data_IF_118586541208
#
_entry.id   IF_118586541208
#
_cell.length_a   1.000
_cell.length_b   1.000
_cell.length_c   1.000
_cell.angle_alpha   90.00
_cell.angle_beta   90.00
_cell.angle_gamma   90.00
#
_symmetry.space_group_name_H-M   'P 1'
#
loop_
_entity.id
_entity.type
_entity.pdbx_description
1 polymer ?
#
# COMPACT_ATOMS: atom_id res chain seq x y z
N UNK A 1 -21.12 4.16 -17.09
CA UNK A 1 -20.15 3.47 -15.87
C UNK A 1 -19.07 2.83 -15.73
N UNK A 2 -18.65 3.13 -14.60
CA UNK A 2 -17.37 3.41 -14.38
C UNK A 2 -17.16 1.48 -13.83
N UNK A 3 -15.81 1.22 -14.64
CA UNK A 3 -15.93 -0.26 -14.56
C UNK A 3 -14.27 -0.51 -14.75
N UNK A 4 -13.36 -0.42 -13.59
CA UNK A 4 -11.94 0.25 -13.43
C UNK A 4 -11.72 -1.91 -14.15
N UNK A 5 -10.20 -1.80 -14.66
CA UNK A 5 -9.58 -2.54 -15.40
C UNK A 5 -8.31 -2.85 -14.38
N UNK A 6 -7.61 -1.89 -14.11
CA UNK A 6 -6.44 -1.87 -13.29
C UNK A 6 -6.49 -1.25 -11.85
N UNK A 7 -6.42 -1.38 -11.03
CA UNK A 7 -6.55 -1.51 -9.49
C UNK A 7 -5.07 -1.26 -9.06
N UNK A 8 -4.78 -0.28 -8.24
CA UNK A 8 -3.15 0.30 -7.71
C UNK A 8 -3.67 0.01 -6.55
N UNK A 9 -3.14 -0.80 -5.33
CA UNK A 9 -3.36 -0.69 -3.65
C UNK A 9 -1.83 -0.93 -3.21
N UNK A 10 -1.78 -0.03 -2.65
CA UNK A 10 -0.75 0.22 -1.49
C UNK A 10 -0.40 -0.06 -0.55
N UNK A 11 0.28 -0.88 -0.07
CA UNK A 11 0.36 -1.72 0.95
C UNK A 11 1.86 -1.43 2.18
N UNK A 12 2.15 -1.39 3.30
CA UNK A 12 2.76 -1.29 4.12
C UNK A 12 3.02 -2.12 4.56
N UNK A 13 1.86 -3.46 4.59
CA UNK A 13 1.94 -4.31 5.45
C UNK A 13 1.32 -4.36 6.44
N UNK A 14 0.58 -3.37 6.80
CA UNK A 14 -0.59 -3.39 7.90
C UNK A 14 -1.72 -3.87 7.82
N UNK A 15 -2.21 -4.25 8.77
CA UNK A 15 -3.58 -4.85 8.99
C UNK A 15 -4.87 -3.87 7.91
N UNK A 16 -4.71 -2.72 8.21
CA UNK A 16 -5.18 -1.43 7.54
C UNK A 16 -5.09 -1.80 6.36
N UNK A 17 -3.78 -1.63 5.29
CA UNK A 17 -3.37 -1.96 4.00
C UNK A 17 -3.83 -3.03 3.42
N UNK A 18 -3.91 -4.49 4.83
CA UNK A 18 -4.96 -5.65 4.09
C UNK A 18 -6.21 -5.28 4.04
N UNK A 19 -6.98 -4.79 4.44
CA UNK A 19 -8.44 -4.95 4.22
C UNK A 19 -8.56 -3.85 2.47
N UNK A 20 -7.62 -2.81 2.73
CA UNK A 20 -7.65 -2.14 1.11
C UNK A 20 -7.18 -3.16 -0.28
N UNK A 21 -6.66 -4.11 0.27
CA UNK A 21 -6.11 -5.01 -0.67
C UNK A 21 -7.32 -6.23 -0.62
N UNK A 22 -8.18 -6.19 0.39
CA UNK A 22 -9.27 -7.24 0.56
C UNK A 22 -10.48 -6.73 -0.63
N UNK A 23 -10.21 -5.43 -0.19
CA UNK A 23 -11.78 -4.45 -0.91
C UNK A 23 -11.49 -4.49 -2.67
N UNK A 24 -9.93 -4.52 -2.87
CA UNK A 24 -9.48 -4.21 -4.56
C UNK A 24 -9.51 -5.91 -5.11
N UNK A 25 -9.36 -7.00 -4.29
CA UNK A 25 -10.01 -8.01 -4.84
C UNK A 25 -11.06 -7.83 -4.92
N UNK A 26 -11.60 -7.85 -4.07
CA UNK A 26 -13.57 -8.04 -4.53
C UNK A 26 -14.07 -7.06 -5.22
N UNK A 27 -13.59 -5.82 -5.97
CA UNK A 27 -13.58 -5.41 -6.82
C UNK A 27 -13.35 -5.65 -8.09
N UNK A 28 -12.12 -6.53 -8.19
CA UNK A 28 -11.18 -7.22 -9.26
C UNK A 28 -12.36 -8.29 -9.36
N UNK A 29 -12.72 -8.92 -8.82
CA UNK A 29 -13.50 -10.16 -9.37
C UNK A 29 -14.48 -9.81 -9.87
N UNK A 30 -15.11 -9.01 -9.46
CA UNK A 30 -16.42 -8.59 -10.00
C UNK A 30 -16.39 -7.89 -11.46
N UNK A 31 -15.45 -7.06 -11.84
CA UNK A 31 -15.11 -6.12 -12.86
C UNK A 31 -13.96 -6.80 -13.63
N UNK A 32 -13.66 -7.68 -13.59
CA UNK A 32 -12.29 -8.48 -14.28
C UNK A 32 -11.27 -7.70 -14.07
N UNK A 33 -10.62 -7.22 -13.19
CA UNK A 33 -9.94 -5.66 -13.27
C UNK A 33 -8.74 -6.80 -12.68
N UNK A 34 -7.42 -6.22 -13.09
CA UNK A 34 -6.03 -6.64 -12.53
C UNK A 34 -6.00 -5.88 -11.30
N UNK A 35 -5.10 -6.14 -10.39
CA UNK A 35 -4.45 -5.98 -9.48
C UNK A 35 -3.29 -5.68 -9.09
N UNK A 36 -2.66 -4.37 -8.88
CA UNK A 36 -1.04 -3.92 -8.93
C UNK A 36 -0.90 -3.67 -6.93
N UNK A 37 -0.28 -4.58 -6.57
CA UNK A 37 0.05 -4.36 -4.98
C UNK A 37 1.43 -3.70 -4.92
N UNK A 38 1.33 -2.73 -4.85
CA UNK A 38 2.47 -2.18 -4.45
C UNK A 38 3.01 -1.93 -2.96
N UNK A 39 4.28 -2.09 -2.93
CA UNK A 39 5.21 -1.73 -1.75
C UNK A 39 6.24 -0.59 -1.83
N UNK A 40 6.58 0.63 -1.66
CA UNK A 40 7.17 1.03 -1.34
C UNK A 40 8.28 1.60 0.07
N UNK A 41 9.34 1.08 -0.46
CA UNK A 41 10.45 1.26 0.41
C UNK A 41 11.25 2.75 1.07
N UNK A 42 10.60 3.47 2.00
CA UNK A 42 10.76 4.51 2.00
C UNK A 42 12.54 4.81 2.17
N UNK A 43 12.42 5.69 1.07
CA UNK A 43 13.87 6.24 0.73
C UNK A 43 14.87 7.23 1.64
N UNK A 44 14.59 7.51 2.90
CA UNK A 44 14.99 7.95 3.92
C UNK A 44 16.92 7.85 4.61
N UNK A 45 16.48 6.02 4.15
CA UNK A 45 17.78 5.74 4.74
C UNK A 45 18.91 6.04 3.62
N UNK A 46 18.61 6.43 2.48
CA UNK A 46 19.49 7.06 1.42
C UNK A 46 20.48 8.33 1.89
N UNK A 47 19.23 9.07 2.98
CA UNK A 47 19.56 10.87 3.12
C UNK A 47 20.56 10.19 4.37
N UNK A 48 19.98 9.58 5.46
CA UNK A 48 20.91 8.93 6.13
C UNK A 48 22.50 8.41 6.22
N UNK A 49 22.62 7.99 4.98
CA UNK A 49 23.68 7.76 4.23
C UNK A 49 24.71 8.21 4.37
N UNK A 50 24.16 9.47 3.16
CA UNK A 50 24.88 10.86 2.61
C UNK A 50 25.38 11.91 4.02
N UNK A 51 24.46 11.61 5.35
CA UNK A 51 24.38 12.72 5.86
C UNK A 51 26.00 12.18 7.01
N UNK A 52 25.94 11.12 7.51
CA UNK A 52 26.60 10.02 8.18
C UNK A 52 27.70 9.63 8.03
N UNK A 53 28.16 9.08 6.47
CA UNK A 53 29.38 9.00 6.10
C UNK A 53 29.32 7.51 6.02
N UNK A 54 28.29 6.36 6.09
CA UNK A 54 28.02 5.10 6.01
C UNK A 54 28.45 4.60 5.14
N UNK A 55 29.38 3.18 5.17
CA UNK A 55 29.89 2.46 4.38
C UNK A 55 28.89 2.06 3.32
N UNK A 56 28.71 2.64 1.55
CA UNK A 56 28.01 2.17 0.88
C UNK A 56 27.88 1.02 0.55
N UNK A 57 28.61 -0.15 0.75
CA UNK A 57 28.37 -1.26 0.48
C UNK A 57 27.37 -2.13 1.79
N UNK A 58 27.76 -1.61 2.87
CA UNK A 58 26.73 -1.63 3.48
C UNK A 58 25.07 -1.34 3.46
N UNK A 59 24.92 -0.14 3.08
CA UNK A 59 23.88 0.23 2.87
C UNK A 59 23.15 -0.29 1.81
N UNK A 60 23.56 -0.97 0.36
CA UNK A 60 23.35 -1.75 -0.83
C UNK A 60 22.93 -2.77 -0.23
N UNK A 61 23.43 -3.32 0.93
CA UNK A 61 23.34 -4.99 1.22
C UNK A 61 21.72 -4.56 2.04
N UNK A 62 21.70 -3.73 3.06
CA UNK A 62 20.64 -3.37 3.76
C UNK A 62 19.29 -3.33 2.48
N UNK A 63 19.35 -2.51 1.90
CA UNK A 63 18.61 -2.06 0.59
C UNK A 63 18.05 -3.15 0.00
N UNK A 64 18.99 -4.24 -0.62
CA UNK A 64 18.93 -5.35 -1.51
C UNK A 64 18.31 -6.58 -0.31
N UNK A 65 18.42 -6.74 0.98
CA UNK A 65 18.20 -7.62 1.93
C UNK A 65 16.12 -6.46 2.29
N UNK A 66 16.23 -5.54 1.90
CA UNK A 66 14.74 -4.96 2.14
C UNK A 66 13.83 -5.41 0.56
N UNK A 67 14.33 -5.15 -0.35
CA UNK A 67 13.55 -5.33 -1.46
C UNK A 67 13.11 -7.21 -1.57
N UNK A 68 14.29 -7.79 -1.19
CA UNK A 68 13.96 -9.45 -1.06
C UNK A 68 13.00 -9.61 -0.20
N UNK A 69 13.19 -9.55 1.27
CA UNK A 69 11.92 -9.32 2.18
C UNK A 69 10.77 -8.76 1.26
N UNK A 70 10.45 -7.83 1.60
CA UNK A 70 9.08 -6.98 0.27
C UNK A 70 8.62 -7.60 -0.27
N UNK A 71 9.52 -8.41 -1.31
CA UNK A 71 8.94 -8.93 -2.25
C UNK A 71 8.34 -10.58 -1.85
N UNK A 72 9.27 -11.71 -0.74
CA UNK A 72 8.56 -12.26 -0.13
C UNK A 72 7.45 -12.29 0.74
N UNK A 73 7.67 -11.36 1.21
CA UNK A 73 6.21 -10.30 1.61
C UNK A 73 4.52 -10.25 1.05
N UNK A 74 5.04 -9.67 0.18
CA UNK A 74 3.42 -9.68 -1.24
C UNK A 74 3.51 -10.75 -1.90
N UNK A 75 4.55 -11.91 -2.10
CA UNK A 75 3.96 -13.26 -2.52
C UNK A 75 3.16 -13.83 -1.79
N UNK A 76 3.58 -13.86 -0.60
CA UNK A 76 2.96 -14.09 0.41
C UNK A 76 1.39 -13.95 0.93
N UNK A 77 0.98 -12.66 0.61
CA UNK A 77 -0.28 -12.12 1.17
C UNK A 77 -0.88 -12.28 -0.34
N UNK A 78 -0.54 -12.86 -2.00
CA UNK A 78 -0.88 -13.25 -2.69
C UNK A 78 -1.49 -14.40 -2.59
N UNK A 79 -0.33 -15.00 -1.84
CA UNK A 79 -0.46 -17.19 -2.12
C UNK A 79 -1.89 -17.12 -0.90
N UNK A 80 -1.89 -16.29 -0.11
CA UNK A 80 -3.15 -16.48 1.33
C UNK A 80 -4.30 -15.65 0.63
N UNK A 81 -4.36 -15.12 -1.00
CA UNK A 81 -5.39 -14.89 -1.35
C UNK A 81 -5.88 -15.36 -2.60
N UNK A 82 -5.29 -16.46 -2.94
CA UNK A 82 -5.52 -16.80 -4.42
C UNK A 82 -6.79 -17.18 -4.76
N UNK A 83 -8.07 -17.74 -3.44
CA UNK A 83 -8.78 -18.25 -3.89
C UNK A 83 -9.96 -17.56 -4.41
N UNK A 84 -9.73 -15.43 -4.12
CA UNK A 84 -10.76 -14.91 -4.40
C UNK A 84 -10.72 -14.41 -5.75
N UNK A 85 -11.77 -15.01 -6.21
CA UNK A 85 -12.03 -14.64 -7.64
C UNK A 85 -11.59 -14.94 -8.68
N UNK A 86 -9.88 -15.79 -8.92
CA UNK A 86 -9.43 -15.94 -9.99
C UNK A 86 -8.76 -14.38 -10.87
N UNK A 87 -8.33 -13.55 -9.54
CA UNK A 87 -7.94 -12.15 -9.79
C UNK A 87 -6.21 -12.30 -10.44
N UNK A 88 -5.90 -11.78 -11.18
CA UNK A 88 -4.80 -11.41 -11.68
C UNK A 88 -3.93 -10.41 -10.31
N UNK A 89 -3.10 -10.46 -9.98
CA UNK A 89 -2.20 -9.61 -9.14
C UNK A 89 -1.32 -9.72 -9.55
N UNK A 90 -0.48 -8.60 -9.55
CA UNK A 90 1.15 -8.30 -9.97
C UNK A 90 1.80 -7.44 -8.56
N UNK A 91 2.61 -7.76 -8.32
CA UNK A 91 3.25 -7.35 -6.84
C UNK A 91 4.22 -6.45 -7.38
N UNK A 92 4.82 -5.19 -7.17
CA UNK A 92 6.02 -4.49 -7.54
C UNK A 92 6.41 -3.80 -6.13
N UNK A 93 7.57 -3.83 -6.18
CA UNK A 93 8.61 -2.86 -4.84
C UNK A 93 9.16 -1.90 -5.50
N UNK A 94 9.22 -0.63 -5.27
CA UNK A 94 9.62 0.71 -5.42
C UNK A 94 10.32 1.51 -4.37
N UNK A 95 10.95 2.27 -4.69
CA UNK A 95 12.07 2.88 -3.30
C UNK A 95 12.27 4.36 -3.79
N UNK A 96 11.93 5.32 -2.59
CA UNK A 96 11.25 6.52 -2.57
C UNK A 96 10.46 7.09 -1.85
N UNK A 97 9.77 8.08 -2.00
CA UNK A 97 9.06 8.85 -1.40
C UNK A 97 7.36 8.05 -1.26
N UNK A 98 7.01 7.94 -0.33
CA UNK A 98 5.35 6.58 -0.87
C UNK A 98 4.54 7.28 -1.97
N UNK A 99 4.21 8.33 -1.44
CA UNK A 99 2.93 9.33 -2.40
C UNK A 99 3.42 9.21 -3.79
N UNK A 100 5.10 9.55 -3.97
CA UNK A 100 5.24 10.03 -4.88
C UNK A 100 5.37 9.09 -6.18
N UNK A 101 5.69 7.66 -5.62
CA UNK A 101 5.79 6.72 -5.89
C UNK A 101 4.70 5.42 -6.13
N UNK A 102 3.77 6.41 -5.69
CA UNK A 102 2.18 5.33 -5.53
C UNK A 102 1.29 6.65 -6.74
N UNK A 103 1.77 7.66 -6.83
CA UNK A 103 1.48 8.19 -8.30
C UNK A 103 2.06 7.94 -9.47
N UNK A 104 3.12 7.22 -9.46
CA UNK A 104 4.08 7.75 -10.04
C UNK A 104 3.91 6.55 -11.39
N UNK A 105 3.44 5.11 -10.01
CA UNK A 105 2.88 3.61 -10.56
C UNK A 105 1.37 3.98 -11.55
N UNK A 106 0.84 5.10 -10.62
CA UNK A 106 -0.82 5.09 -11.24
C UNK A 106 -0.44 5.61 -12.53
N UNK A 107 0.58 6.50 -12.92
CA UNK A 107 0.43 6.97 -13.92
C UNK A 107 1.02 6.13 -15.15
N UNK A 108 2.41 5.38 -14.47
CA UNK A 108 3.06 4.37 -15.72
C UNK A 108 2.16 3.78 -16.19
N UNK A 109 1.40 2.64 -15.12
CA UNK A 109 0.25 1.82 -15.48
C UNK A 109 -1.25 2.10 -15.97
N UNK A 110 -1.41 3.53 -15.91
CA UNK A 110 -2.58 3.78 -16.48
C UNK A 110 -3.52 3.06 -15.71
N UNK A 111 -3.57 3.16 -14.36
CA UNK A 111 -4.37 3.13 -13.29
C UNK A 111 -5.70 3.24 -13.85
N UNK A 112 -6.73 2.76 -13.10
CA UNK A 112 -7.94 3.13 -13.31
C UNK A 112 -8.48 3.99 -11.98
N UNK A 113 -8.01 3.24 -10.89
CA UNK A 113 -8.66 3.32 -9.19
C UNK A 113 -7.65 2.66 -8.40
N UNK A 114 -7.13 3.94 -7.86
CA UNK A 114 -6.79 3.33 -6.14
C UNK A 114 -7.31 2.86 -5.14
N UNK A 115 -7.14 2.08 -4.25
CA UNK A 115 -7.51 1.71 -3.56
C UNK A 115 -6.13 1.70 -2.41
N UNK A 116 -6.62 2.46 -1.52
CA UNK A 116 -5.49 2.89 -0.27
C UNK A 116 -6.24 2.91 1.25
N UNK A 117 -5.73 2.11 2.13
CA UNK A 117 -5.92 2.39 3.79
C UNK A 117 -6.08 4.08 4.00
N UNK A 118 -6.91 4.36 4.93
CA UNK A 118 -6.78 5.79 5.05
C UNK A 118 -5.58 5.91 6.29
N UNK A 119 -5.47 4.82 6.97
CA UNK A 119 -3.97 5.12 7.85
C UNK A 119 -2.52 3.65 7.50
N UNK A 120 -1.83 3.98 7.78
CA UNK A 120 -0.51 3.19 7.64
C UNK A 120 -0.45 2.40 9.39
N UNK A 121 1.14 2.24 9.20
CA UNK A 121 1.75 1.79 10.35
C UNK A 121 1.63 2.91 11.66
N UNK A 122 2.37 4.41 11.09
CA UNK A 122 2.73 5.13 11.82
C UNK A 122 1.18 6.02 12.40
N UNK A 123 0.26 5.82 11.74
CA UNK A 123 -0.95 6.94 12.42
C UNK A 123 -1.34 5.96 13.50
N UNK A 124 -1.43 7.12 14.85
CA UNK A 124 -2.03 6.45 15.94
C UNK A 124 -2.95 7.19 16.55
N UNK A 125 -3.30 8.36 15.57
CA UNK A 125 -4.71 9.11 15.97
C UNK A 125 -5.74 8.66 14.74
N UNK A 126 -6.63 8.26 15.73
CA UNK A 126 -7.77 7.41 15.01
C UNK A 126 -8.78 8.57 14.25
N UNK A 127 -8.46 9.40 14.67
CA UNK A 127 -9.37 10.49 13.40
C UNK A 127 -8.64 11.30 12.54
N UNK A 128 -7.22 10.94 12.29
CA UNK A 128 -6.19 11.82 10.97
C UNK A 128 -6.09 10.74 10.20
N UNK A 129 -6.04 10.86 9.10
CA UNK A 129 -6.13 10.46 7.45
C UNK A 129 -4.43 10.78 7.60
N UNK A 130 -3.70 9.51 7.44
CA UNK A 130 -2.32 9.59 6.87
C UNK A 130 -2.01 10.00 5.99
N UNK A 131 -0.75 10.73 5.57
CA UNK A 131 0.04 11.78 5.37
C UNK A 131 -0.12 11.18 4.11
N UNK A 132 0.66 10.41 3.46
CA UNK A 132 0.74 9.17 2.34
C UNK A 132 -1.11 9.45 1.68
N UNK A 133 -1.92 8.86 2.24
CA UNK A 133 -3.12 8.54 1.42
C UNK A 133 -3.51 10.34 1.18
N UNK A 134 -3.81 11.11 2.57
CA UNK A 134 -3.71 12.38 2.33
C UNK A 134 -3.18 13.32 0.88
N UNK A 135 -2.09 12.64 0.94
CA UNK A 135 -1.27 13.47 -0.64
C UNK A 135 -1.99 12.42 -1.89
N UNK A 136 -2.16 10.82 -1.55
CA UNK A 136 -2.69 10.26 -2.90
C UNK A 136 -3.98 10.78 -3.24
N UNK A 137 -4.41 10.75 -2.30
CA UNK A 137 -6.05 11.40 -2.63
C UNK A 137 -6.16 12.60 -3.23
N UNK A 138 -4.86 13.89 -3.04
CA UNK A 138 -5.26 14.95 -3.75
C UNK A 138 -4.59 15.08 -4.96
N UNK A 139 -3.57 14.38 -5.08
CA UNK A 139 -3.17 14.37 -6.41
C UNK A 139 -2.97 13.28 -7.63
N UNK A 140 -3.73 12.67 -7.12
CA UNK A 140 -4.07 11.29 -7.88
C UNK A 140 -4.75 12.15 -9.20
N UNK A 141 -4.54 11.28 -10.64
CA UNK A 141 -5.53 12.05 -11.80
C UNK A 141 -5.90 10.61 -12.05
N UNK A 142 -6.58 9.47 -10.88
CA UNK A 142 -7.53 8.22 -11.36
C UNK A 142 -8.25 8.68 -9.94
N UNK A 143 -10.09 8.10 -9.64
CA UNK A 143 -10.87 7.68 -8.87
C UNK A 143 -9.83 6.73 -7.51
N UNK A 144 -10.09 7.53 -6.16
CA UNK A 144 -9.51 6.95 -4.91
C UNK A 144 -10.60 6.39 -3.91
N UNK A 145 -10.23 5.22 -3.53
CA UNK A 145 -11.09 4.75 -2.60
C UNK A 145 -10.28 4.21 -1.60
N UNK A 146 -10.73 5.25 -0.51
CA UNK A 146 -9.88 5.18 0.62
C UNK A 146 -10.91 4.33 1.71
N UNK A 147 -10.14 3.27 2.30
CA UNK A 147 -10.46 2.38 3.52
C UNK A 147 -10.11 2.65 4.72
N UNK A 148 -11.35 2.81 5.31
CA UNK A 148 -11.45 3.49 7.23
C UNK A 148 -10.97 2.23 7.51
N UNK A 149 -10.23 1.99 8.82
CA UNK A 149 -10.46 1.04 9.80
C UNK A 149 -11.63 1.06 10.49
N UNK A 150 -12.58 -0.57 10.76
CA UNK A 150 -14.12 -0.25 11.48
C UNK A 150 -13.31 0.53 12.87
N UNK A 151 -14.45 1.36 13.58
CA UNK A 151 -14.53 1.97 14.83
C UNK A 151 -14.22 0.89 15.50
N UNK A 152 -13.40 0.26 16.58
CA UNK A 152 -13.47 -0.54 17.31
C UNK A 152 -14.61 0.06 18.56
N UNK A 153 -15.70 -0.53 18.42
CA UNK A 153 -16.11 -0.01 20.19
C UNK A 153 -15.79 -0.57 20.96
N UNK A 154 -15.69 0.56 21.56
CA UNK A 154 -14.96 0.42 23.07
C UNK A 154 -16.06 -0.35 24.04
N UNK A 155 -16.12 -1.37 24.59
CA UNK A 155 -16.71 -1.88 25.46
C UNK A 155 -16.40 -1.10 26.41
N UNK A 156 -17.33 -0.16 26.97
CA UNK A 156 -17.28 0.27 28.16
C UNK A 156 -17.79 -0.75 28.85
N UNK A 157 -17.02 -1.26 30.05
CA UNK A 157 -17.10 -2.08 31.04
C UNK A 157 -17.14 -1.37 32.30
N UNK A 158 -18.77 -1.04 32.13
CA UNK A 158 -19.14 -0.41 33.73
C UNK A 158 -19.17 -1.33 34.37
N UNK A 159 -17.87 -1.34 35.13
CA UNK A 159 -18.13 -1.84 36.43
C UNK A 159 -18.88 -1.39 37.48
N UNK A 160 -20.10 -1.88 37.87
CA UNK A 160 -20.61 -1.59 38.62
C UNK A 160 -20.45 -2.01 40.17
#
# INVERSE_FOLDING_TARGET
MFQPKKILVPTDFSDNSDRAFHMALSIASRYQARVFLLHVINGLIQQYVDDYCVDKNIVDRVINESIVFSNEKLQEKIDKNHNVGNVKVISDVRRGQPYEEILKEASERKIDLVVIASHGRTSLKKYVMGSVAEKVMKEAKCPVLLIRSPEREEVSICIS
#
